data_IF_094679502472
#
_entry.id   IF_094679502472
#
_cell.length_a   1.000
_cell.length_b   1.000
_cell.length_c   1.000
_cell.angle_alpha   90.00
_cell.angle_beta   90.00
_cell.angle_gamma   90.00
#
_symmetry.space_group_name_H-M   'P 1'
#
loop_
_entity.id
_entity.type
_entity.pdbx_description
1 polymer ?
#
# COMPACT_ATOMS: atom_id res chain seq x y z
N UNK A 1 10.62 2.61 16.62
CA UNK A 1 11.20 1.49 17.95
C UNK A 1 11.89 0.33 16.63
N UNK A 2 13.15 0.11 17.31
CA UNK A 2 13.61 -0.86 16.40
C UNK A 2 13.39 -2.62 16.19
N UNK A 3 12.47 -2.62 17.19
CA UNK A 3 11.44 -4.10 17.28
C UNK A 3 10.84 -4.34 16.36
N UNK A 4 10.61 -3.49 15.58
CA UNK A 4 9.56 -3.59 14.31
C UNK A 4 10.71 -4.00 12.84
N UNK A 5 11.90 -4.11 13.25
CA UNK A 5 13.12 -4.92 11.98
C UNK A 5 13.20 -6.90 12.59
N UNK A 6 12.77 -7.02 13.24
CA UNK A 6 12.69 -8.01 13.99
C UNK A 6 11.57 -9.12 13.62
N UNK A 7 12.47 -10.72 13.17
CA UNK A 7 10.95 -11.56 12.79
C UNK A 7 10.89 -11.64 14.17
N UNK A 8 9.65 -12.49 14.39
CA UNK A 8 8.91 -13.06 15.66
C UNK A 8 9.70 -13.89 16.40
N UNK A 9 10.35 -14.86 15.42
CA UNK A 9 11.26 -15.71 16.06
C UNK A 9 12.68 -15.18 16.99
N UNK A 10 13.24 -13.95 16.41
CA UNK A 10 14.61 -13.55 16.41
C UNK A 10 13.93 -12.69 17.75
N UNK A 11 12.98 -11.95 17.82
CA UNK A 11 12.76 -11.22 19.00
C UNK A 11 11.70 -12.49 20.01
N UNK A 12 11.64 -13.64 19.86
CA UNK A 12 11.49 -14.17 21.06
C UNK A 12 13.01 -14.86 21.87
N UNK A 13 13.45 -15.60 20.59
CA UNK A 13 15.06 -15.88 21.22
C UNK A 13 15.93 -14.64 22.08
N UNK A 14 16.02 -13.79 21.56
CA UNK A 14 16.57 -12.18 22.37
C UNK A 14 15.99 -12.05 23.53
N UNK A 15 14.63 -12.14 23.88
CA UNK A 15 13.79 -12.44 25.27
C UNK A 15 13.79 -13.50 26.20
N UNK A 16 14.49 -14.77 25.88
CA UNK A 16 15.00 -16.07 26.52
C UNK A 16 16.55 -15.74 26.52
N UNK A 17 17.12 -14.35 26.32
CA UNK A 17 18.20 -14.62 26.60
C UNK A 17 19.60 -15.05 25.55
N UNK A 18 18.72 -15.73 24.54
CA UNK A 18 19.46 -16.22 23.36
C UNK A 18 19.41 -15.49 22.14
N UNK A 19 20.02 -16.07 21.17
CA UNK A 19 20.11 -15.31 19.96
C UNK A 19 20.93 -14.12 19.61
N UNK A 20 21.17 -13.69 18.10
CA UNK A 20 21.96 -12.57 18.08
C UNK A 20 21.30 -11.77 17.12
N UNK A 21 21.48 -10.62 17.54
CA UNK A 21 20.44 -9.59 17.03
C UNK A 21 21.63 -9.17 15.38
N UNK A 22 20.06 -9.07 14.77
CA UNK A 22 20.34 -9.42 13.18
C UNK A 22 20.83 -7.79 13.01
N UNK A 23 21.33 -7.92 11.70
CA UNK A 23 21.69 -6.02 11.16
C UNK A 23 20.03 -5.23 10.91
N UNK A 24 19.38 -4.45 11.86
CA UNK A 24 18.88 -4.13 11.82
C UNK A 24 18.83 -2.72 10.85
N UNK A 25 20.02 -2.22 10.86
CA UNK A 25 20.30 -0.85 9.85
C UNK A 25 20.03 -1.40 8.70
N UNK A 26 20.79 -2.73 8.00
CA UNK A 26 20.22 -3.04 6.79
C UNK A 26 18.90 -3.74 6.55
N UNK A 27 17.96 -3.73 7.28
CA UNK A 27 16.68 -3.91 6.99
C UNK A 27 15.78 -3.17 7.04
N UNK A 28 16.38 -1.62 8.08
CA UNK A 28 15.69 -0.86 7.37
C UNK A 28 15.86 0.06 6.87
N UNK A 29 17.16 -0.07 5.68
CA UNK A 29 17.21 0.87 4.38
C UNK A 29 16.87 -0.55 3.51
N UNK A 30 16.53 -1.62 3.64
CA UNK A 30 15.60 -2.40 2.81
C UNK A 30 13.84 -2.51 2.95
N UNK A 31 13.77 -1.59 4.08
CA UNK A 31 12.34 -1.65 4.35
C UNK A 31 12.02 -0.12 3.43
N UNK A 32 12.93 0.73 4.12
CA UNK A 32 13.08 2.16 3.37
C UNK A 32 12.80 1.84 1.33
N UNK A 33 13.37 1.15 0.90
CA UNK A 33 13.17 0.74 -0.58
C UNK A 33 12.34 0.61 -1.07
N UNK A 34 11.32 -0.95 0.04
CA UNK A 34 10.16 -1.11 -0.37
C UNK A 34 8.78 -0.41 -0.35
N UNK A 35 8.95 0.49 0.61
CA UNK A 35 8.27 1.76 0.59
C UNK A 35 7.74 2.34 -1.06
N UNK A 36 8.47 2.32 -2.29
CA UNK A 36 8.99 3.16 -3.11
C UNK A 36 8.16 2.35 -4.26
N UNK A 37 8.31 1.20 -3.78
CA UNK A 37 7.52 0.46 -4.80
C UNK A 37 5.88 -0.57 -4.74
N UNK A 38 5.33 -0.21 -5.61
CA UNK A 38 3.83 -0.88 -5.52
C UNK A 38 4.03 -2.40 -6.23
N UNK A 39 3.64 -3.43 -5.05
CA UNK A 39 3.76 -4.21 -5.16
C UNK A 39 2.60 -4.98 -6.44
N UNK A 40 3.05 -5.81 -7.43
CA UNK A 40 2.38 -6.27 -8.68
C UNK A 40 1.52 -7.24 -8.02
N UNK A 41 0.05 -7.32 -8.06
CA UNK A 41 -0.87 -8.41 -8.00
C UNK A 41 -0.52 -9.64 -8.35
N UNK A 42 0.40 -9.98 -8.90
CA UNK A 42 0.81 -11.42 -9.09
C UNK A 42 2.42 -11.37 -10.03
N UNK A 43 2.85 -12.49 -9.04
CA UNK A 43 4.46 -12.54 -9.31
C UNK A 43 4.28 -14.15 -9.21
N UNK A 44 5.28 -14.56 -10.97
CA UNK A 44 5.28 -16.15 -10.78
C UNK A 44 6.77 -16.72 -9.84
N UNK A 45 6.98 -17.33 -9.75
CA UNK A 45 8.19 -18.08 -9.18
C UNK A 45 9.10 -17.40 -10.10
N UNK A 46 9.21 -17.37 -11.00
CA UNK A 46 10.32 -16.85 -12.16
C UNK A 46 10.57 -15.30 -12.08
N UNK A 47 9.54 -14.72 -11.30
CA UNK A 47 9.74 -13.32 -10.95
C UNK A 47 9.24 -12.07 -12.06
N UNK A 48 8.33 -13.25 -13.24
CA UNK A 48 7.36 -12.68 -14.30
C UNK A 48 6.51 -11.46 -13.41
N UNK A 49 5.98 -10.66 -14.46
CA UNK A 49 4.49 -10.05 -13.98
C UNK A 49 4.17 -9.91 -14.98
N UNK A 50 2.75 -10.95 -15.23
CA UNK A 50 1.49 -10.86 -16.47
C UNK A 50 1.08 -9.30 -16.49
N UNK A 51 0.80 -8.67 -17.59
CA UNK A 51 0.46 -7.63 -17.48
C UNK A 51 -1.40 -8.05 -18.11
N UNK A 52 -2.41 -7.39 -17.18
CA UNK A 52 -3.36 -7.88 -18.12
C UNK A 52 -3.98 -6.86 -19.11
N UNK A 53 -4.27 -7.06 -19.96
CA UNK A 53 -5.38 -6.29 -21.06
C UNK A 53 -6.36 -5.32 -20.22
N UNK A 54 -6.00 -4.12 -20.13
CA UNK A 54 -7.10 -2.84 -19.83
C UNK A 54 -8.06 -2.32 -21.40
N UNK A 55 -9.15 -2.61 -21.03
CA UNK A 55 -9.87 -1.87 -21.81
C UNK A 55 -9.80 -0.11 -22.25
N UNK A 56 -9.89 0.11 -23.46
CA UNK A 56 -9.48 1.44 -23.82
C UNK A 56 -10.62 2.15 -23.89
N UNK A 57 -10.51 3.31 -23.00
CA UNK A 57 -11.76 3.78 -23.01
C UNK A 57 -11.93 5.53 -23.38
N UNK A 58 -10.86 5.48 -24.28
CA UNK A 58 -10.03 7.06 -24.98
C UNK A 58 -9.27 7.62 -23.51
N UNK A 59 -8.72 8.99 -24.38
CA UNK A 59 -7.38 9.68 -23.52
C UNK A 59 -7.68 9.86 -22.34
N UNK A 60 -8.63 10.35 -21.67
CA UNK A 60 -9.26 11.40 -20.67
C UNK A 60 -10.21 10.65 -19.71
N UNK A 61 -10.12 9.11 -20.16
CA UNK A 61 -11.19 8.30 -19.20
C UNK A 61 -10.10 7.45 -18.48
N UNK A 62 -10.55 7.21 -16.72
CA UNK A 62 -10.23 6.48 -16.08
C UNK A 62 -10.64 5.73 -15.85
N UNK A 63 -10.65 3.86 -16.15
CA UNK A 63 -11.43 2.57 -15.88
C UNK A 63 -11.31 2.43 -14.62
N UNK A 64 -12.08 1.55 -13.90
CA UNK A 64 -12.04 0.97 -12.48
C UNK A 64 -13.42 -0.17 -12.12
N UNK A 65 -13.62 -1.08 -11.15
CA UNK A 65 -14.62 -1.64 -11.06
C UNK A 65 -15.77 -0.67 -10.31
N UNK A 66 -16.91 -0.59 -10.66
CA UNK A 66 -17.93 0.29 -9.99
C UNK A 66 -18.75 -0.93 -9.22
N UNK A 67 -18.71 0.13 -7.61
CA UNK A 67 -19.29 -0.33 -6.66
C UNK A 67 -20.60 -0.18 -5.89
N UNK A 68 -21.04 1.09 -6.55
CA UNK A 68 -22.55 1.39 -5.77
C UNK A 68 -23.14 2.23 -7.21
N UNK A 69 -24.24 1.98 -7.53
CA UNK A 69 -24.92 2.61 -8.61
C UNK A 69 -24.85 4.58 -8.60
N UNK A 70 -25.11 5.10 -9.69
CA UNK A 70 -24.96 6.26 -9.02
C UNK A 70 -24.30 7.43 -10.71
N UNK A 71 -24.47 8.75 -10.68
CA UNK A 71 -23.85 9.22 -11.39
C UNK A 71 -23.37 10.48 -10.48
N UNK A 72 -22.38 11.05 -10.20
CA UNK A 72 -22.35 12.46 -9.96
C UNK A 72 -20.63 13.19 -10.46
N UNK A 73 -20.97 14.55 -10.48
CA UNK A 73 -19.31 15.14 -10.69
C UNK A 73 -19.62 16.08 -9.13
N UNK A 74 -18.01 16.04 -9.17
CA UNK A 74 -17.58 16.94 -7.98
C UNK A 74 -16.05 17.05 -8.05
N UNK A 75 -15.51 17.80 -6.88
CA UNK A 75 -14.00 18.37 -6.55
C UNK A 75 -13.49 17.06 -6.19
N UNK A 76 -12.62 16.37 -7.18
CA UNK A 76 -11.43 15.52 -6.48
C UNK A 76 -10.78 15.60 -5.37
N UNK A 77 -11.15 15.16 -4.12
CA UNK A 77 -9.65 15.36 -3.13
C UNK A 77 -9.12 13.90 -3.01
N UNK A 78 -7.58 14.06 -3.45
CA UNK A 78 -6.47 13.41 -3.65
C UNK A 78 -6.10 13.54 -1.65
N UNK A 79 -6.37 12.14 -1.21
CA UNK A 79 -5.85 11.59 0.02
C UNK A 79 -5.23 10.71 0.38
N UNK A 80 -3.89 11.12 0.79
CA UNK A 80 -2.77 9.85 1.28
C UNK A 80 -2.50 9.69 2.56
N UNK A 81 -2.83 10.22 3.57
CA UNK A 81 -3.32 10.13 5.03
C UNK A 81 -4.16 10.18 5.02
N UNK A 82 -5.14 9.37 5.59
CA UNK A 82 -6.69 9.45 6.51
C UNK A 82 -6.69 11.26 7.75
N UNK A 83 -5.59 10.90 8.70
CA UNK A 83 -5.44 11.88 9.59
C UNK A 83 -5.06 13.00 8.98
N UNK A 84 -5.36 13.51 7.77
CA UNK A 84 -4.90 14.86 7.21
C UNK A 84 -6.30 15.27 6.41
N UNK A 85 -7.28 14.40 6.11
CA UNK A 85 -8.34 14.34 5.82
C UNK A 85 -9.17 15.21 6.48
N UNK A 86 -9.47 16.73 5.67
CA UNK A 86 -10.89 17.71 5.66
C UNK A 86 -11.91 17.40 4.45
N UNK A 87 -12.77 16.50 4.99
CA UNK A 87 -13.38 16.68 3.30
C UNK A 87 -14.48 17.85 3.81
N UNK A 88 -14.99 18.27 2.37
CA UNK A 88 -16.51 19.00 2.63
C UNK A 88 -17.39 18.61 1.72
N UNK A 89 -18.90 19.19 1.98
CA UNK A 89 -19.62 18.33 1.48
C UNK A 89 -19.76 18.78 -0.30
N UNK A 90 -20.01 17.74 -1.23
CA UNK A 90 -19.77 17.78 -2.71
C UNK A 90 -18.24 17.44 -2.92
N UNK A 91 -17.44 17.48 -2.26
CA UNK A 91 -16.09 16.55 -3.05
C UNK A 91 -16.53 15.09 -3.03
N UNK A 92 -15.25 15.30 -3.84
CA UNK A 92 -15.00 13.11 -3.99
C UNK A 92 -13.89 12.81 -3.50
N UNK A 93 -13.72 11.72 -2.68
CA UNK A 93 -12.93 11.18 -2.17
C UNK A 93 -11.91 10.41 -3.18
N UNK A 94 -10.89 10.48 -3.21
CA UNK A 94 -9.61 9.82 -4.03
C UNK A 94 -8.62 9.39 -3.15
N UNK A 95 -8.43 7.79 -2.80
CA UNK A 95 -7.52 7.78 -2.17
C UNK A 95 -7.18 6.14 -2.48
N UNK A 96 -5.72 5.59 -2.22
CA UNK A 96 -5.15 4.49 -2.63
C UNK A 96 -5.76 3.02 -2.23
N UNK A 97 -6.67 3.37 -0.83
CA UNK A 97 -7.39 2.44 -0.43
C UNK A 97 -8.32 2.67 0.79
N UNK A 98 -9.33 2.11 1.30
CA UNK A 98 -10.05 2.55 2.12
C UNK A 98 -10.59 1.29 3.06
N UNK A 99 -10.52 1.48 4.14
CA UNK A 99 -10.50 0.28 5.27
C UNK A 99 -11.42 0.86 6.74
N UNK A 100 -12.00 0.01 7.53
CA UNK A 100 -13.27 0.07 7.85
C UNK A 100 -13.09 1.20 9.67
N UNK A 101 -11.36 0.87 9.67
CA UNK A 101 -11.55 1.36 11.31
C UNK A 101 -11.61 2.77 11.69
#
# INVERSE_FOLDING_TARGET
ADVWYLHRGELLDLLDGGGTIPDVEARRAIHERWKHIEPPPLITSEGEIPRAERENMGENALSGTGVSAGMIEGVARIVHDPAEAALQSGEILVCPSTDPA
#
